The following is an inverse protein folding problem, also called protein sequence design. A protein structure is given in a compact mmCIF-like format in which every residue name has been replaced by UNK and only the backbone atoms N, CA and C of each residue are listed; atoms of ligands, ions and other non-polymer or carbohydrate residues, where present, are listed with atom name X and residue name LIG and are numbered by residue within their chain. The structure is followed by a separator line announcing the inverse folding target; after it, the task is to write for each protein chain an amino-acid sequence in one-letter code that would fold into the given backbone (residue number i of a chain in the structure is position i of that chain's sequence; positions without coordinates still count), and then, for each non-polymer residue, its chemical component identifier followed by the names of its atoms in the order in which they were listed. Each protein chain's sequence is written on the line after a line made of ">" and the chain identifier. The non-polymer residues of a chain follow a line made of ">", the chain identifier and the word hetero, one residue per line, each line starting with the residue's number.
data_IF_409078957134
#
_entry.id   IF_409078957134
#
_cell.length_a   1.000
_cell.length_b   1.000
_cell.length_c   1.000
_cell.angle_alpha   90.00
_cell.angle_beta   90.00
_cell.angle_gamma   90.00
#
_symmetry.space_group_name_H-M   'P 1'
#
loop_
_entity.id
_entity.type
_entity.pdbx_description
1 polymer ?
#
# COMPACT_ATOMS: atom_id res chain seq x y z
N UNK A 1 -21.68 27.49 -32.86
CA UNK A 1 -21.67 25.87 -32.31
C UNK A 1 -22.53 25.72 -31.83
N UNK A 2 -22.61 23.92 -32.33
CA UNK A 2 -23.68 23.25 -31.45
C UNK A 2 -23.23 23.27 -29.96
N UNK A 3 -24.21 23.29 -28.90
CA UNK A 3 -24.04 23.23 -27.53
C UNK A 3 -24.14 21.89 -27.02
N UNK A 4 -22.72 21.49 -26.31
CA UNK A 4 -22.56 19.76 -25.72
C UNK A 4 -23.69 19.22 -25.70
N UNK A 5 -24.54 19.30 -25.14
CA UNK A 5 -25.79 18.47 -24.94
C UNK A 5 -26.68 17.80 -26.40
N UNK A 6 -26.18 18.56 -27.74
CA UNK A 6 -26.92 18.76 -28.87
C UNK A 6 -25.90 17.33 -29.50
N UNK A 7 -24.27 17.36 -29.07
CA UNK A 7 -23.69 17.04 -29.85
C UNK A 7 -23.83 15.01 -29.86
N UNK A 8 -24.26 14.52 -30.92
CA UNK A 8 -24.13 12.91 -30.82
C UNK A 8 -23.18 12.45 -30.15
N UNK A 9 -23.28 11.17 -29.79
CA UNK A 9 -21.82 10.63 -29.01
C UNK A 9 -20.75 10.24 -29.93
N UNK A 10 -20.85 10.28 -31.11
CA UNK A 10 -19.90 9.76 -32.34
C UNK A 10 -19.22 10.76 -32.66
N UNK A 11 -20.02 12.18 -32.67
CA UNK A 11 -19.50 13.45 -33.28
C UNK A 11 -18.84 14.05 -31.89
N UNK A 12 -18.44 13.54 -30.74
CA UNK A 12 -17.57 14.41 -30.06
C UNK A 12 -16.58 14.40 -30.01
N UNK A 13 -15.81 13.80 -30.60
CA UNK A 13 -14.46 13.60 -31.13
C UNK A 13 -13.96 14.65 -32.12
N UNK A 14 -15.14 15.47 -32.63
CA UNK A 14 -14.88 16.27 -34.07
C UNK A 14 -15.20 17.62 -33.28
N UNK A 15 -16.37 17.30 -32.05
CA UNK A 15 -16.73 18.43 -31.26
C UNK A 15 -15.61 18.96 -30.58
N UNK A 16 -14.87 18.75 -29.71
CA UNK A 16 -13.54 18.16 -29.16
C UNK A 16 -12.44 19.28 -29.67
N UNK A 17 -12.47 18.65 -31.09
CA UNK A 17 -11.35 19.10 -32.02
C UNK A 17 -11.31 20.60 -32.55
N UNK A 18 -12.71 21.08 -32.61
CA UNK A 18 -13.15 22.33 -32.98
C UNK A 18 -12.99 23.65 -32.23
N UNK A 19 -12.69 22.96 -30.43
CA UNK A 19 -12.31 24.04 -29.16
C UNK A 19 -11.49 24.52 -29.59
N UNK A 20 -10.66 25.93 -29.50
CA UNK A 20 -9.39 26.67 -29.12
C UNK A 20 -8.91 26.09 -27.89
N UNK A 21 -8.09 24.83 -28.53
CA UNK A 21 -6.67 24.60 -27.35
C UNK A 21 -5.36 25.31 -26.89
N UNK A 22 -5.61 26.85 -27.26
CA UNK A 22 -4.86 27.36 -26.65
C UNK A 22 -5.14 27.65 -25.02
N UNK A 23 -3.69 27.84 -24.19
CA UNK A 23 -3.62 27.86 -23.09
C UNK A 23 -4.66 29.33 -23.01
N UNK A 24 -4.95 30.71 -23.23
CA UNK A 24 -5.56 31.50 -23.24
C UNK A 24 -7.02 31.14 -23.20
N UNK A 25 -7.30 30.08 -24.23
CA UNK A 25 -8.58 29.90 -24.56
C UNK A 25 -8.95 28.93 -23.65
N UNK A 26 -8.12 27.87 -22.65
CA UNK A 26 -8.36 26.82 -21.71
C UNK A 26 -8.58 27.55 -20.18
N UNK A 27 -7.77 28.85 -20.06
CA UNK A 27 -7.90 29.89 -19.10
C UNK A 27 -9.34 30.50 -18.81
N UNK A 28 -9.76 30.99 -20.28
CA UNK A 28 -10.82 31.89 -20.30
C UNK A 28 -12.54 30.71 -20.37
N UNK A 29 -11.94 29.25 -20.19
CA UNK A 29 -12.92 28.44 -20.46
C UNK A 29 -13.06 27.90 -19.18
N UNK A 30 -11.58 27.93 -18.37
CA UNK A 30 -11.83 27.92 -16.59
C UNK A 30 -12.68 29.25 -15.89
N UNK A 31 -12.61 29.81 -16.25
CA UNK A 31 -13.18 31.23 -16.25
C UNK A 31 -14.76 31.31 -16.01
N UNK A 32 -15.22 31.32 -17.08
CA UNK A 32 -16.35 31.12 -17.35
C UNK A 32 -17.26 29.93 -16.91
N UNK A 33 -16.45 29.04 -16.61
CA UNK A 33 -16.84 27.31 -15.43
C UNK A 33 -16.66 27.79 -14.23
N UNK A 34 -16.21 28.80 -13.68
CA UNK A 34 -16.04 28.85 -12.45
C UNK A 34 -17.11 30.16 -11.79
N UNK A 35 -17.25 31.01 -13.08
CA UNK A 35 -18.55 31.60 -12.57
C UNK A 35 -19.88 30.98 -12.62
N UNK A 36 -19.83 30.34 -13.71
CA UNK A 36 -21.25 29.53 -13.40
C UNK A 36 -21.52 28.82 -12.37
N UNK A 37 -20.42 28.24 -12.16
CA UNK A 37 -20.27 27.35 -10.78
C UNK A 37 -20.53 28.61 -9.79
N UNK A 38 -20.21 29.67 -9.64
CA UNK A 38 -20.18 30.58 -8.88
C UNK A 38 -21.40 31.35 -8.58
N UNK A 39 -22.56 31.67 -9.88
CA UNK A 39 -23.54 32.07 -9.33
C UNK A 39 -24.55 31.12 -9.17
N UNK A 40 -23.94 29.77 -9.81
CA UNK A 40 -25.23 28.54 -9.35
C UNK A 40 -24.53 27.95 -7.32
N UNK A 41 -23.38 28.59 -6.83
CA UNK A 41 -23.25 28.05 -5.71
C UNK A 41 -24.26 29.34 -4.81
N UNK A 42 -24.67 30.44 -5.32
CA UNK A 42 -24.99 31.58 -4.63
C UNK A 42 -26.43 31.42 -4.79
N UNK A 43 -26.91 31.17 -5.79
CA UNK A 43 -28.75 30.49 -5.95
C UNK A 43 -28.67 29.28 -5.39
N UNK A 44 -28.76 29.52 -4.02
CA UNK A 44 -29.46 28.52 -2.65
C UNK A 44 -30.92 27.49 -3.22
N UNK A 45 -31.29 28.04 -4.15
CA UNK A 45 -32.25 27.28 -4.80
C UNK A 45 -32.25 25.65 -5.10
N UNK A 46 -31.07 25.07 -5.19
CA UNK A 46 -30.66 23.37 -5.49
C UNK A 46 -30.45 23.03 -4.38
N UNK A 47 -30.71 22.20 -3.45
CA UNK A 47 -30.13 21.70 -2.21
C UNK A 47 -29.13 20.82 -2.56
N UNK A 48 -28.36 20.25 -3.49
CA UNK A 48 -27.51 19.21 -3.70
C UNK A 48 -26.18 19.97 -3.92
N UNK A 49 -25.83 21.03 -4.29
CA UNK A 49 -24.52 21.44 -4.65
C UNK A 49 -23.39 21.63 -2.96
N UNK A 50 -23.97 21.87 -2.19
CA UNK A 50 -23.53 22.26 -0.87
C UNK A 50 -22.44 20.62 -0.38
N UNK A 51 -23.31 19.88 -0.65
CA UNK A 51 -22.77 17.94 -0.60
C UNK A 51 -21.79 17.85 -1.75
N UNK A 52 -21.98 18.42 -2.78
CA UNK A 52 -20.60 18.50 -3.47
C UNK A 52 -19.76 19.12 -3.61
N UNK A 53 -19.87 20.67 -3.26
CA UNK A 53 -18.61 21.35 -2.52
C UNK A 53 -17.65 20.56 -1.65
N UNK A 54 -18.94 20.05 -0.40
CA UNK A 54 -18.61 19.31 1.32
C UNK A 54 -17.62 17.86 0.12
N UNK A 55 -17.52 17.43 -0.77
CA UNK A 55 -16.86 16.10 -1.43
C UNK A 55 -15.82 16.65 -2.24
N UNK A 56 -15.84 17.72 -2.89
CA UNK A 56 -14.66 18.43 -3.56
C UNK A 56 -13.36 18.80 -2.30
N UNK A 57 -14.16 19.73 -1.49
CA UNK A 57 -13.31 20.36 -0.24
C UNK A 57 -12.70 19.25 0.17
N UNK A 58 -13.37 18.31 0.42
CA UNK A 58 -12.20 17.00 1.36
C UNK A 58 -11.67 16.27 0.68
N UNK A 59 -11.75 15.43 -0.50
CA UNK A 59 -10.98 15.38 -1.48
C UNK A 59 -10.00 16.27 -1.51
N UNK A 60 -10.10 17.58 -2.08
CA UNK A 60 -8.66 18.49 -1.88
C UNK A 60 -7.97 18.57 -0.89
N UNK A 61 -8.93 18.76 0.38
CA UNK A 61 -7.66 18.42 1.93
C UNK A 61 -7.09 16.81 1.65
N UNK A 62 -7.66 16.16 1.45
CA UNK A 62 -6.78 14.73 1.42
C UNK A 62 -5.62 14.61 0.42
N UNK A 63 -6.08 15.14 -1.15
CA UNK A 63 -4.93 15.25 -1.37
C UNK A 63 -3.53 16.10 -1.24
N UNK A 64 -3.74 17.06 -0.64
CA UNK A 64 -3.19 18.19 -0.04
C UNK A 64 -2.74 17.75 1.07
N UNK A 65 -3.63 17.11 2.18
CA UNK A 65 -2.26 16.58 3.30
C UNK A 65 -1.62 15.27 2.71
N UNK A 66 -1.57 14.34 1.61
CA UNK A 66 -1.08 13.73 0.82
C UNK A 66 0.09 14.02 0.26
N UNK A 67 -0.07 14.90 -0.54
CA UNK A 67 0.87 15.73 -1.55
C UNK A 67 1.72 16.88 -1.21
N UNK A 68 1.30 17.46 0.20
CA UNK A 68 1.86 18.68 0.97
C UNK A 68 2.68 18.54 1.92
N UNK A 69 2.43 17.17 2.13
CA UNK A 69 3.68 16.25 3.15
C UNK A 69 4.39 16.14 2.42
N UNK A 70 5.76 16.53 1.83
CA UNK A 70 6.63 15.39 1.13
C UNK A 70 6.83 14.42 1.61
N UNK A 71 7.26 14.34 3.11
CA UNK A 71 8.15 12.65 3.80
C UNK A 71 6.53 12.29 4.14
N UNK A 72 5.24 12.34 4.10
CA UNK A 72 4.54 11.11 4.03
C UNK A 72 3.71 10.79 3.08
N UNK A 73 3.67 11.62 1.64
CA UNK A 73 3.64 10.62 0.01
C UNK A 73 3.99 10.03 -0.41
N UNK A 74 5.34 10.20 0.03
CA UNK A 74 6.22 9.18 0.02
C UNK A 74 5.90 7.55 0.93
N UNK A 75 6.10 8.17 2.16
CA UNK A 75 5.46 6.75 2.98
C UNK A 75 3.86 6.30 2.31
N UNK A 76 3.61 7.04 2.14
CA UNK A 76 2.50 5.87 1.46
C UNK A 76 2.45 5.43 0.46
N UNK A 77 2.94 5.52 -0.73
CA UNK A 77 3.33 5.37 -1.64
C UNK A 77 4.51 3.84 -1.45
N UNK A 78 5.49 3.99 -0.97
CA UNK A 78 6.15 2.65 -0.55
C UNK A 78 5.37 2.35 0.54
N UNK A 79 4.23 2.50 1.25
CA UNK A 79 3.26 1.93 1.97
C UNK A 79 2.83 0.61 1.19
N UNK A 80 2.16 0.85 -0.20
CA UNK A 80 1.13 0.83 -0.98
C UNK A 80 2.21 -0.68 -2.20
N UNK A 81 3.25 0.03 -2.30
CA UNK A 81 4.56 -1.08 -2.78
C UNK A 81 5.12 -2.11 -1.54
N UNK A 82 4.96 -1.70 -0.56
CA UNK A 82 5.72 -2.94 0.22
C UNK A 82 4.38 -3.72 0.39
N UNK A 83 2.80 -3.35 0.33
CA UNK A 83 1.54 -4.21 0.60
C UNK A 83 1.87 -4.81 -0.06
N UNK A 84 1.60 -4.75 -2.12
CA UNK A 84 1.55 -4.99 -2.93
C UNK A 84 2.39 -6.20 -2.61
N UNK A 85 3.64 -5.75 -2.77
CA UNK A 85 4.61 -6.87 -2.64
C UNK A 85 4.51 -7.82 -1.49
N UNK A 86 4.41 -7.85 -0.28
CA UNK A 86 3.85 -8.69 0.64
C UNK A 86 2.41 -9.61 0.13
N UNK A 87 1.22 -8.85 -0.72
CA UNK A 87 -0.03 -9.84 -1.33
C UNK A 87 0.98 -10.60 -2.50
N UNK A 88 1.28 -10.10 -3.29
CA UNK A 88 2.23 -11.17 -4.19
C UNK A 88 3.44 -11.89 -3.82
N UNK A 89 4.33 -11.93 -2.16
CA UNK A 89 4.70 -13.01 -1.63
C UNK A 89 3.67 -14.24 -1.16
N UNK A 90 2.05 -13.61 -0.63
CA UNK A 90 1.60 -14.60 -0.25
C UNK A 90 1.12 -15.39 -1.06
N UNK A 91 0.76 -14.64 -2.95
CA UNK A 91 0.22 -15.09 -3.74
C UNK A 91 0.98 -16.73 -4.58
N UNK A 92 1.97 -16.36 -4.36
CA UNK A 92 3.16 -16.83 -4.51
C UNK A 92 3.73 -18.20 -3.72
N UNK A 93 3.82 -18.20 -2.42
CA UNK A 93 3.44 -19.08 -1.81
C UNK A 93 3.30 -19.98 -1.50
N UNK A 94 3.49 -21.29 -2.08
CA UNK A 94 2.51 -22.05 -1.64
C UNK A 94 2.91 -22.62 -0.34
N UNK A 95 4.09 -22.72 0.62
CA UNK A 95 4.36 -23.76 1.36
C UNK A 95 5.35 -22.87 2.41
N UNK A 96 4.34 -22.73 3.75
CA UNK A 96 5.27 -21.77 5.10
C UNK A 96 6.16 -22.98 6.00
N UNK A 97 6.79 -22.78 7.11
CA UNK A 97 7.41 -23.27 7.98
C UNK A 97 7.07 -22.58 9.18
N UNK A 98 6.29 -23.12 10.22
CA UNK A 98 5.90 -22.31 10.95
C UNK A 98 6.66 -23.23 12.76
N UNK A 99 7.71 -22.62 12.92
CA UNK A 99 7.88 -23.13 14.68
C UNK A 99 7.60 -22.21 15.46
N UNK A 100 7.10 -22.85 16.30
CA UNK A 100 6.35 -22.58 17.71
C UNK A 100 6.94 -23.23 18.78
N UNK A 101 6.61 -22.28 20.15
CA UNK A 101 6.46 -23.14 21.05
C UNK A 101 5.52 -22.77 22.20
N UNK A 102 5.46 -23.98 22.88
CA UNK A 102 4.19 -24.43 23.86
C UNK A 102 4.08 -23.82 25.71
N UNK A 103 5.01 -22.27 25.18
CA UNK A 103 4.57 -21.41 26.24
C UNK A 103 3.73 -20.79 26.91
N UNK A 104 3.36 -19.78 27.38
CA UNK A 104 2.20 -19.12 28.13
C UNK A 104 2.27 -18.51 27.40
N UNK A 105 3.33 -17.61 26.12
CA UNK A 105 3.98 -16.57 25.62
C UNK A 105 4.07 -17.03 24.48
N UNK A 106 3.50 -17.63 23.28
CA UNK A 106 3.76 -18.58 22.04
C UNK A 106 5.01 -17.22 21.37
N UNK A 107 6.06 -17.87 21.01
CA UNK A 107 7.05 -17.37 20.10
C UNK A 107 6.48 -17.78 18.96
N UNK A 108 6.62 -17.42 17.50
CA UNK A 108 5.94 -17.90 16.33
C UNK A 108 7.19 -17.45 15.52
N UNK A 109 8.49 -17.92 14.90
CA UNK A 109 9.09 -17.85 13.75
C UNK A 109 8.38 -18.47 12.70
N UNK A 110 8.20 -17.45 11.66
CA UNK A 110 7.80 -17.95 9.81
C UNK A 110 8.88 -18.26 9.22
N UNK A 111 8.84 -19.18 8.50
CA UNK A 111 10.44 -19.49 7.39
C UNK A 111 9.59 -19.53 6.10
N UNK A 112 9.89 -18.25 5.46
CA UNK A 112 9.48 -18.54 3.49
C UNK A 112 10.18 -19.63 3.09
N UNK A 113 10.05 -20.45 2.59
CA UNK A 113 10.82 -21.49 1.86
C UNK A 113 11.26 -21.27 0.68
N UNK A 114 12.84 -21.27 0.27
CA UNK A 114 13.17 -20.99 -0.52
C UNK A 114 13.61 -21.59 -1.52
N UNK A 115 12.77 -21.12 -3.33
CA UNK A 115 13.84 -22.73 -4.18
C UNK A 115 15.35 -22.70 -4.18
N UNK A 116 15.68 -23.43 -4.88
CA UNK A 116 16.88 -23.98 -5.09
C UNK A 116 18.04 -23.17 -4.88
N UNK A 117 18.03 -21.79 -5.41
CA UNK A 117 18.80 -21.09 -5.85
C UNK A 117 18.77 -19.66 -4.74
N UNK A 118 17.97 -20.32 -3.61
CA UNK A 118 17.27 -18.77 -3.02
C UNK A 118 17.95 -18.73 -1.34
N UNK A 119 17.73 -17.74 -0.48
CA UNK A 119 17.90 -18.09 0.75
C UNK A 119 16.60 -18.19 1.60
N UNK A 120 16.77 -19.26 2.50
CA UNK A 120 15.68 -19.00 3.61
C UNK A 120 15.51 -18.09 3.97
N UNK A 121 14.28 -16.95 4.04
CA UNK A 121 14.32 -16.05 5.01
C UNK A 121 13.23 -16.35 6.58
N UNK A 122 13.51 -15.52 6.96
CA UNK A 122 12.74 -15.63 8.98
C UNK A 122 11.90 -14.52 9.36
N UNK A 123 10.83 -14.42 9.73
CA UNK A 123 10.32 -13.74 9.97
C UNK A 123 10.32 -13.73 11.71
N UNK A 124 9.73 -13.32 12.22
CA UNK A 124 9.73 -12.84 13.44
C UNK A 124 8.36 -11.74 13.83
N UNK A 125 6.81 -12.14 13.72
CA UNK A 125 5.84 -11.05 13.39
C UNK A 125 5.76 -10.21 14.80
N UNK A 126 5.84 -10.69 15.87
CA UNK A 126 5.68 -10.13 17.35
C UNK A 126 7.38 -9.03 17.11
N UNK A 127 8.08 -9.17 16.97
CA UNK A 127 8.98 -7.92 16.80
C UNK A 127 9.72 -7.06 15.74
N UNK A 128 8.60 -7.40 14.69
CA UNK A 128 8.79 -7.08 13.14
C UNK A 128 9.84 -7.68 12.83
N UNK A 129 10.82 -8.18 12.90
CA UNK A 129 12.09 -9.00 13.05
C UNK A 129 12.47 -9.90 11.38
N UNK A 130 12.82 -9.54 10.83
CA UNK A 130 13.41 -10.41 9.17
C UNK A 130 13.91 -10.42 8.49
N UNK A 131 14.53 -11.40 8.27
CA UNK A 131 16.13 -12.03 7.44
C UNK A 131 16.58 -11.64 6.16
N UNK A 132 15.57 -10.80 5.75
CA UNK A 132 15.36 -10.62 4.37
C UNK A 132 16.45 -9.15 4.42
N UNK A 133 16.95 -8.93 2.71
CA UNK A 133 18.04 -7.85 2.72
C UNK A 133 17.22 -6.89 2.62
N UNK A 134 16.16 -6.69 2.29
CA UNK A 134 15.58 -5.62 2.21
C UNK A 134 15.53 -4.91 3.99
N UNK A 135 15.26 -5.97 4.98
CA UNK A 135 14.50 -5.52 6.35
C UNK A 135 16.02 -4.74 6.57
N UNK A 136 17.23 -5.71 6.54
CA UNK A 136 18.87 -5.15 6.85
C UNK A 136 19.19 -3.72 6.04
N UNK A 137 18.86 -3.39 4.60
CA UNK A 137 18.74 -2.54 4.35
C UNK A 137 18.07 -0.93 4.42
N UNK A 138 16.60 -1.06 4.85
CA UNK A 138 15.88 -0.08 4.95
C UNK A 138 15.73 -0.33 6.62
N UNK A 139 15.37 -1.28 7.39
CA UNK A 139 14.93 -0.92 8.47
C UNK A 139 15.63 -0.68 9.23
N UNK A 140 16.98 -1.84 9.26
CA UNK A 140 18.12 -1.81 10.39
C UNK A 140 19.09 -0.93 9.92
N UNK A 141 19.36 -0.42 8.88
CA UNK A 141 20.54 0.52 8.38
C UNK A 141 19.75 1.99 8.08
N UNK A 142 18.66 2.15 7.92
CA UNK A 142 18.38 3.66 7.68
C UNK A 142 17.05 4.32 8.68
N UNK A 143 16.81 3.39 9.49
CA UNK A 143 15.65 2.98 10.39
C UNK A 143 14.40 3.71 10.05
N UNK A 144 14.18 3.18 8.55
CA UNK A 144 12.21 3.13 8.50
C UNK A 144 11.52 2.47 9.56
N UNK A 145 10.49 3.15 9.44
CA UNK A 145 9.65 2.82 10.45
C UNK A 145 8.74 1.46 9.80
N UNK A 146 8.75 1.37 8.28
CA UNK A 146 8.52 0.47 7.78
C UNK A 146 8.55 -0.93 8.07
N UNK A 147 7.56 -1.93 8.05
CA UNK A 147 7.42 -3.46 7.46
C UNK A 147 8.16 -3.95 6.99
N UNK A 148 8.83 -4.62 7.04
CA UNK A 148 9.52 -5.66 5.28
C UNK A 148 8.13 -6.37 4.72
N UNK A 149 7.90 -6.40 3.47
CA UNK A 149 6.96 -7.16 2.81
C UNK A 149 7.00 -8.28 3.53
N UNK A 150 7.87 -9.04 4.33
CA UNK A 150 7.62 -10.06 4.71
C UNK A 150 6.74 -10.20 5.67
N UNK A 151 7.11 -9.56 6.53
CA UNK A 151 6.27 -9.27 7.95
C UNK A 151 5.00 -8.67 7.58
N UNK A 152 4.36 -8.00 7.06
CA UNK A 152 3.39 -7.63 5.99
C UNK A 152 2.19 -8.85 5.28
N UNK A 153 3.20 -9.78 4.97
CA UNK A 153 2.69 -10.85 4.15
C UNK A 153 2.01 -11.77 5.43
N UNK A 154 3.35 -12.36 6.23
CA UNK A 154 2.55 -13.10 8.03
C UNK A 154 1.80 -12.55 8.46
N UNK A 155 1.55 -10.97 8.68
CA UNK A 155 0.37 -10.43 9.09
C UNK A 155 -0.74 -10.51 8.74
N UNK A 156 -0.58 -10.33 7.67
CA UNK A 156 -1.84 -10.19 6.63
C UNK A 156 -2.64 -11.37 6.37
N UNK A 157 -1.50 -12.43 6.55
CA UNK A 157 -1.83 -13.89 6.26
C UNK A 157 -2.48 -14.54 7.51
N UNK A 158 -2.45 -13.98 8.87
CA UNK A 158 -2.82 -14.18 10.17
C UNK A 158 -3.88 -13.81 10.40
N UNK A 159 -3.97 -12.66 9.81
CA UNK A 159 -5.53 -11.87 9.54
C UNK A 159 -6.47 -12.60 8.74
N UNK A 160 -6.23 -13.41 7.87
CA UNK A 160 -6.45 -13.16 6.56
C UNK A 160 -7.19 -15.05 6.40
N UNK A 161 -6.04 -15.78 7.28
CA UNK A 161 -6.17 -17.36 7.50
C UNK A 161 -7.38 -17.85 8.08
N UNK A 162 -8.02 -16.87 9.22
CA UNK A 162 -8.90 -17.04 9.38
C UNK A 162 -10.74 -17.21 9.06
N UNK A 163 -9.86 -16.55 7.63
CA UNK A 163 -11.44 -16.64 6.62
C UNK A 163 -11.01 -17.45 4.96
N UNK A 164 -10.20 -18.07 5.29
CA UNK A 164 -9.77 -19.38 3.97
C UNK A 164 -8.23 -18.89 3.23
N UNK A 165 -7.20 -19.49 3.44
CA UNK A 165 -5.90 -19.75 2.45
C UNK A 165 -5.54 -20.46 2.33
N UNK A 166 -5.21 -20.92 0.91
CA UNK A 166 -4.11 -22.02 -0.03
C UNK A 166 -3.45 -22.23 0.65
N UNK A 167 -2.66 -21.61 1.44
CA UNK A 167 -1.40 -21.91 2.00
C UNK A 167 -1.24 -22.86 3.04
N UNK A 168 -0.26 -23.79 2.74
CA UNK A 168 0.10 -25.14 3.25
C UNK A 168 1.01 -24.63 4.51
N UNK A 169 0.37 -24.14 5.67
CA UNK A 169 1.49 -24.40 6.79
C UNK A 169 1.90 -25.54 7.47
N UNK A 170 3.37 -26.01 7.56
CA UNK A 170 3.94 -26.93 8.00
C UNK A 170 4.45 -26.58 9.45
N UNK A 171 3.56 -26.90 10.66
CA UNK A 171 4.06 -26.35 11.43
C UNK A 171 4.92 -27.76 12.57
N UNK A 172 5.84 -27.07 13.04
CA UNK A 172 6.54 -27.58 13.94
C UNK A 172 6.71 -27.01 15.37
N UNK A 173 6.71 -27.89 16.65
CA UNK A 173 6.77 -27.62 17.86
C UNK A 173 8.01 -28.13 18.41
N UNK A 174 8.55 -27.17 18.76
CA UNK A 174 10.89 -26.25 19.32
C UNK A 174 10.50 -26.13 20.32
N UNK A 175 11.64 -26.47 21.44
CA UNK A 175 11.57 -26.27 22.53
C UNK A 175 12.44 -24.53 22.55
N UNK A 176 11.62 -24.38 23.47
CA UNK A 176 12.33 -22.08 23.78
C UNK A 176 13.64 -22.25 23.57
N UNK A 177 14.47 -23.00 23.99
CA UNK A 177 15.64 -23.05 24.14
C UNK A 177 16.35 -22.98 22.35
N UNK A 178 15.70 -24.13 21.47
CA UNK A 178 16.27 -24.39 20.14
C UNK A 178 15.83 -22.96 19.49
N UNK A 179 14.57 -22.10 19.63
CA UNK A 179 13.76 -21.16 18.92
C UNK A 179 15.13 -20.20 19.07
N UNK A 180 15.44 -19.64 20.33
CA UNK A 180 16.29 -18.36 20.85
C UNK A 180 17.51 -19.15 20.45
N UNK A 181 18.26 -20.07 20.50
CA UNK A 181 19.64 -20.36 19.35
C UNK A 181 19.99 -20.21 18.05
N UNK A 182 18.19 -20.66 17.81
CA UNK A 182 18.28 -20.46 16.22
C UNK A 182 17.74 -18.63 15.83
N UNK A 183 17.05 -18.43 16.49
CA UNK A 183 16.96 -16.47 16.55
C UNK A 183 18.51 -15.80 16.64
N UNK A 184 19.51 -15.96 18.09
CA UNK A 184 20.81 -16.09 18.13
C UNK A 184 21.43 -16.06 16.80
N UNK A 185 21.45 -17.37 16.01
CA UNK A 185 22.73 -17.00 15.03
C UNK A 185 21.94 -16.20 13.85
N UNK A 186 20.81 -16.31 13.73
CA UNK A 186 19.81 -15.36 12.61
C UNK A 186 20.48 -14.21 12.52
N UNK A 187 20.11 -13.63 14.22
CA UNK A 187 20.63 -11.99 14.38
C UNK A 187 21.95 -11.96 13.94
N UNK A 188 23.33 -12.82 14.59
CA UNK A 188 24.25 -12.43 14.06
C UNK A 188 24.72 -12.70 12.85
N UNK A 189 23.75 -13.64 12.00
CA UNK A 189 24.17 -13.48 10.52
C UNK A 189 23.56 -12.49 9.91
N UNK A 190 22.24 -12.00 10.21
CA UNK A 190 21.80 -10.83 9.87
C UNK A 190 22.69 -9.09 10.75
N UNK A 191 23.37 -9.18 11.10
CA UNK A 191 24.23 -7.98 11.94
C UNK A 191 25.70 -8.07 11.17
N UNK A 192 25.74 -9.48 11.32
CA UNK A 192 27.33 -9.86 10.47
C UNK A 192 27.57 -8.85 9.30
N UNK A 193 28.13 -8.04 9.32
CA UNK A 193 29.39 -6.91 8.00
C UNK A 193 30.15 -8.10 7.49
N UNK A 194 29.93 -8.02 5.96
CA UNK A 194 31.19 -8.12 5.02
C UNK A 194 31.47 -6.57 4.95
#
# INVERSE_FOLDING_TARGET
>A
DLHFSDVKLADISAWVARRDKTPMGIYQGGIRTFWKFYRAYLDNKKPNLIWYTQIFVAASLINFIIFAMPDRSLAYFYGYEILLHGIHLLKNTQRLALYHTNEIIPRRLYQFRANKNQVSVYTLPTSNFCTCTFYKEHILNKQDYFSCPHNIAIKLHEKISKANSDIEIETFEVSHEYLTDKMTKLIEQSCGTE
#
